data_IF_391486636360
#
_entry.id   IF_391486636360
#
_cell.length_a   1.000
_cell.length_b   1.000
_cell.length_c   1.000
_cell.angle_alpha   90.00
_cell.angle_beta   90.00
_cell.angle_gamma   90.00
#
_symmetry.space_group_name_H-M   'P 1'
#
loop_
_entity.id
_entity.type
_entity.pdbx_description
1 polymer ?
#
# COMPACT_ATOMS: atom_id res chain seq x y z
N UNK A 1 0.42 4.40 8.04
CA UNK A 1 0.12 3.14 6.78
C UNK A 1 -1.32 3.50 6.21
N UNK A 2 -1.33 3.08 4.71
CA UNK A 2 -2.24 2.86 4.77
C UNK A 2 -3.36 1.72 3.81
N UNK A 3 -4.23 1.56 4.59
CA UNK A 3 -4.93 0.42 3.66
C UNK A 3 -5.92 0.55 3.04
N UNK A 4 -6.19 -0.39 1.68
CA UNK A 4 -7.59 -0.07 0.78
C UNK A 4 -7.92 -1.28 0.52
N UNK A 5 -8.90 -1.68 0.68
CA UNK A 5 -9.93 -3.16 0.34
C UNK A 5 -9.43 -3.45 -1.21
N UNK A 6 -9.94 -2.67 -1.99
CA UNK A 6 -9.70 -3.30 -3.46
C UNK A 6 -9.32 -2.96 -4.42
N UNK A 7 -8.27 -2.37 -4.40
CA UNK A 7 -7.95 -1.25 -5.87
C UNK A 7 -6.88 -0.73 -5.82
N UNK A 8 -6.33 -0.60 -7.09
CA UNK A 8 -4.84 -0.21 -7.34
C UNK A 8 -5.21 1.44 -7.20
N UNK A 9 -5.92 1.86 -7.33
CA UNK A 9 -6.06 3.09 -7.15
C UNK A 9 -6.06 3.67 -6.27
N UNK A 10 -6.31 3.36 -4.43
CA UNK A 10 -6.33 3.44 -3.23
C UNK A 10 -4.58 2.95 -3.12
N UNK A 11 -4.45 2.25 -3.61
CA UNK A 11 -2.50 1.62 -3.40
C UNK A 11 -1.80 2.34 -4.59
N UNK A 12 -2.19 3.58 -5.58
CA UNK A 12 -1.30 4.00 -5.63
C UNK A 12 -0.72 3.32 -6.76
N UNK A 13 -1.16 2.43 -7.67
CA UNK A 13 -0.54 1.21 -9.04
C UNK A 13 -1.28 1.62 -10.03
N UNK A 14 0.01 1.18 -10.99
CA UNK A 14 -0.56 1.82 -12.53
C UNK A 14 -0.82 0.45 -12.69
N UNK A 15 -0.17 -1.00 -12.42
CA UNK A 15 -0.62 -2.20 -13.29
C UNK A 15 -2.16 -2.58 -13.02
N UNK A 16 -2.75 -2.09 -12.49
CA UNK A 16 -4.30 -2.34 -12.56
C UNK A 16 -4.68 -3.03 -13.42
N UNK A 17 -5.84 -3.85 -13.39
CA UNK A 17 -6.64 -4.02 -14.41
C UNK A 17 -7.32 -2.87 -14.97
N UNK A 18 -7.68 -2.09 -14.12
CA UNK A 18 -8.80 -1.25 -13.99
C UNK A 18 -8.24 0.14 -13.79
N UNK A 19 -7.10 0.83 -14.46
CA UNK A 19 -6.29 1.54 -13.67
C UNK A 19 -6.75 3.17 -14.92
N UNK A 20 -7.12 3.96 -13.84
CA UNK A 20 -8.05 5.34 -14.52
C UNK A 20 -7.09 6.72 -14.55
N UNK A 21 -5.96 6.68 -13.68
CA UNK A 21 -5.13 7.53 -13.47
C UNK A 21 -3.48 7.44 -14.48
N UNK A 22 -3.29 8.58 -14.02
CA UNK A 22 -1.80 8.59 -14.99
C UNK A 22 -0.78 8.62 -14.07
N UNK A 23 0.45 8.59 -14.09
CA UNK A 23 1.76 8.46 -13.21
C UNK A 23 2.19 9.49 -12.53
N UNK A 24 1.64 10.58 -13.01
CA UNK A 24 1.69 12.19 -12.56
C UNK A 24 0.66 12.13 -11.25
N UNK A 25 -0.27 11.48 -11.63
CA UNK A 25 -1.15 11.90 -10.70
C UNK A 25 -0.99 10.64 -9.51
N UNK A 26 -0.62 9.66 -9.75
CA UNK A 26 -0.03 8.67 -8.59
C UNK A 26 1.08 9.52 -8.19
N UNK A 27 2.04 10.11 -8.64
CA UNK A 27 2.96 10.24 -7.85
C UNK A 27 2.65 11.54 -6.69
N UNK A 28 1.53 12.35 -7.65
CA UNK A 28 0.83 13.43 -6.62
C UNK A 28 0.27 13.12 -5.38
N UNK A 29 -0.50 11.82 -6.02
CA UNK A 29 -1.16 11.21 -4.90
C UNK A 29 -0.19 10.77 -3.31
N UNK A 30 0.94 10.21 -3.75
CA UNK A 30 1.66 8.92 -3.08
C UNK A 30 2.57 10.43 -2.26
N UNK A 31 2.86 11.94 -3.00
CA UNK A 31 3.22 12.86 -2.08
C UNK A 31 2.35 13.42 -0.83
N UNK A 32 1.28 13.31 -1.48
CA UNK A 32 0.20 13.76 -0.96
C UNK A 32 0.33 12.98 0.70
N UNK A 33 0.32 11.63 0.41
CA UNK A 33 0.08 10.58 1.92
C UNK A 33 1.36 10.73 2.42
N UNK A 34 2.43 10.85 2.07
CA UNK A 34 3.61 11.09 2.43
C UNK A 34 3.77 12.29 3.69
N UNK A 35 3.00 13.67 2.95
CA UNK A 35 3.16 14.54 3.42
C UNK A 35 2.16 14.65 4.87
N UNK A 36 1.15 13.48 4.74
CA UNK A 36 0.02 13.35 5.97
C UNK A 36 0.56 12.71 6.70
N UNK A 37 1.49 12.16 6.45
CA UNK A 37 2.68 11.06 7.72
C UNK A 37 2.82 9.45 7.36
N UNK A 38 1.78 9.07 6.35
CA UNK A 38 1.93 8.07 5.85
C UNK A 38 3.23 7.29 5.14
N UNK A 39 3.61 6.35 6.21
CA UNK A 39 5.01 6.00 5.89
C UNK A 39 5.23 4.42 5.15
N UNK A 40 4.26 3.62 4.94
CA UNK A 40 4.31 2.50 4.16
C UNK A 40 2.65 1.97 3.74
N UNK A 41 2.61 1.51 2.32
CA UNK A 41 1.18 0.93 2.13
C UNK A 41 1.49 -0.47 2.36
N UNK A 42 0.16 -1.05 2.46
CA UNK A 42 0.42 -3.15 2.65
C UNK A 42 -1.04 -3.30 2.16
N UNK A 43 -1.40 -4.32 2.09
CA UNK A 43 -2.70 -4.73 1.68
C UNK A 43 -3.40 -5.63 2.44
N UNK A 44 -2.80 -5.98 3.48
CA UNK A 44 -3.52 -7.21 4.11
C UNK A 44 -3.85 -7.08 5.98
N UNK A 45 -3.45 -5.79 6.12
CA UNK A 45 -3.32 -5.71 7.34
C UNK A 45 -4.74 -5.48 8.09
N UNK A 46 -5.66 -5.14 7.36
CA UNK A 46 -7.42 -4.63 7.30
C UNK A 46 -7.52 -5.72 7.84
N UNK A 47 -7.23 -7.43 7.12
CA UNK A 47 -8.42 -8.43 7.50
C UNK A 47 -7.62 -9.08 8.66
N UNK A 48 -6.44 -8.99 8.78
CA UNK A 48 -5.46 -9.64 10.01
C UNK A 48 -5.94 -9.39 11.27
N UNK A 49 -6.24 -7.48 11.18
CA UNK A 49 -6.66 -6.73 12.53
C UNK A 49 -8.04 -6.59 12.37
N UNK A 50 -8.84 -7.34 11.69
CA UNK A 50 -10.28 -7.01 11.84
C UNK A 50 -10.57 -8.60 12.31
N UNK A 51 -10.12 -9.67 11.91
CA UNK A 51 -10.00 -10.69 12.70
C UNK A 51 -9.67 -11.18 14.13
N UNK A 52 -8.46 -10.89 14.04
CA UNK A 52 -7.99 -10.91 15.58
C UNK A 52 -8.50 -10.14 16.38
N UNK A 53 -9.25 -8.78 16.10
CA UNK A 53 -9.84 -7.96 17.22
C UNK A 53 -11.29 -9.09 17.40
N UNK A 54 -12.10 -9.06 16.07
CA UNK A 54 -13.06 -10.09 17.06
C UNK A 54 -13.21 -11.62 17.25
N UNK A 55 -11.60 -12.03 17.47
CA UNK A 55 -11.58 -13.35 17.90
C UNK A 55 -11.01 -12.81 19.60
N UNK A 56 -10.54 -11.95 19.67
CA UNK A 56 -10.09 -11.46 21.49
C UNK A 56 -8.91 -12.08 21.24
N UNK A 57 -8.01 -10.87 20.16
CA UNK A 57 -6.02 -11.93 20.15
C UNK A 57 -5.61 -10.87 20.07
N UNK A 58 -5.14 -9.94 20.66
CA UNK A 58 -3.74 -9.62 20.79
C UNK A 58 -2.86 -9.95 19.61
N UNK A 59 -2.75 -8.37 19.00
CA UNK A 59 -1.71 -8.46 17.81
C UNK A 59 -1.23 -7.58 17.47
N UNK A 60 -0.19 -7.82 16.25
CA UNK A 60 0.87 -6.48 16.01
C UNK A 60 1.27 -6.91 14.53
N UNK A 61 1.55 -5.49 14.21
CA UNK A 61 1.50 -5.84 12.12
C UNK A 61 3.19 -4.91 12.18
N UNK A 62 3.98 -5.63 11.82
CA UNK A 62 5.20 -5.57 11.38
C UNK A 62 5.47 -5.69 10.01
N UNK A 63 5.93 -4.36 9.05
CA UNK A 63 6.17 -4.68 7.90
C UNK A 63 7.35 -4.43 7.40
N UNK A 64 8.12 -5.34 6.72
CA UNK A 64 9.29 -5.16 6.05
C UNK A 64 9.29 -4.27 4.50
N UNK A 65 9.99 -3.39 4.60
CA UNK A 65 9.83 -2.47 3.28
C UNK A 65 10.75 -2.93 1.83
N UNK A 66 9.68 -3.24 0.76
CA UNK A 66 10.33 -3.70 0.00
C UNK A 66 10.57 -3.46 -1.19
N UNK A 67 10.06 -2.35 -0.93
CA UNK A 67 10.34 -1.24 -2.17
C UNK A 67 9.63 0.46 -1.80
N UNK A 68 10.21 1.13 -2.96
CA UNK A 68 10.14 2.79 -2.62
C UNK A 68 9.17 2.89 -3.82
N UNK A 69 8.18 3.05 -3.19
CA UNK A 69 6.58 3.30 -4.45
C UNK A 69 6.50 5.00 -5.15
N UNK A 70 7.46 5.95 -4.64
CA UNK A 70 7.75 6.68 -5.37
C UNK A 70 8.48 6.52 -6.61
N UNK A 71 9.06 5.34 -6.68
CA UNK A 71 9.74 5.03 -7.72
C UNK A 71 9.51 3.72 -8.60
N UNK A 72 9.18 2.91 -7.99
CA UNK A 72 8.29 1.81 -8.36
C UNK A 72 7.12 1.13 -7.95
N UNK A 73 6.57 0.38 -8.77
CA UNK A 73 5.26 -0.11 -8.28
C UNK A 73 5.41 -1.65 -8.02
N UNK A 74 6.84 -2.15 -8.19
CA UNK A 74 6.56 -3.96 -8.13
C UNK A 74 8.16 -3.72 -7.55
N UNK A 75 8.16 -5.42 -6.81
CA UNK A 75 9.10 -5.45 -6.43
C UNK A 75 10.35 -6.22 -7.61
N UNK A 76 11.67 -5.13 -8.12
CA UNK A 76 12.40 -5.48 -8.76
C UNK A 76 12.66 -7.07 -8.88
N UNK A 77 12.84 -7.73 -9.77
CA UNK A 77 12.89 -9.32 -9.60
C UNK A 77 14.21 -9.42 -10.06
N UNK A 78 14.94 -8.74 -10.91
CA UNK A 78 16.47 -8.36 -11.37
C UNK A 78 17.12 -8.38 -10.65
N UNK A 79 17.50 -8.37 -9.44
CA UNK A 79 17.98 -8.17 -8.22
C UNK A 79 17.72 -9.42 -6.95
N UNK A 80 17.16 -10.51 -7.78
CA UNK A 80 16.85 -11.55 -6.15
C UNK A 80 17.87 -12.30 -6.80
#
# INVERSE_FOLDING_TARGET
MLVKYFFSPGQARLDGAFCSYSEDEKLKYLEWLREGGVSNIEMESTCFAALTHQAGIRSAIVCVTLLDRLNEDQVCKSNQ
#
